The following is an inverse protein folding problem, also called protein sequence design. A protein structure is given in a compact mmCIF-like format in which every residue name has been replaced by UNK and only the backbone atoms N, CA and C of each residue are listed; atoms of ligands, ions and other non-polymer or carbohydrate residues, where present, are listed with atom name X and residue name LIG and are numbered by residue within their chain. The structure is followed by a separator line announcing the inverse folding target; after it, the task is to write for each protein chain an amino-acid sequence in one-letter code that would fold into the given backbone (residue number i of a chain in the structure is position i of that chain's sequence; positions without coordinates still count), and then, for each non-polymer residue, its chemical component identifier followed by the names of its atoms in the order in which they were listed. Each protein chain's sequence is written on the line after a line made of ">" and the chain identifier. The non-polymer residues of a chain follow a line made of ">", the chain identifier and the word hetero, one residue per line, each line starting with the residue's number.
data_IF_601707230856
#
_entry.id   IF_601707230856
#
_cell.length_a   1.000
_cell.length_b   1.000
_cell.length_c   1.000
_cell.angle_alpha   90.00
_cell.angle_beta   90.00
_cell.angle_gamma   90.00
#
_symmetry.space_group_name_H-M   'P 1'
#
loop_
_entity.id
_entity.type
_entity.pdbx_description
1 polymer ?
#
# COMPACT_ATOMS: atom_id res chain seq x y z
N UNK A 1 -5.64 -14.91 -7.38
CA UNK A 1 -5.13 -13.78 -7.87
C UNK A 1 -4.90 -13.07 -9.11
N UNK A 2 -5.59 -11.69 -9.38
CA UNK A 2 -4.83 -10.97 -10.22
C UNK A 2 -3.62 -10.63 -10.76
N UNK A 3 -3.33 -10.69 -11.69
CA UNK A 3 -1.52 -10.76 -11.98
C UNK A 3 -0.78 -9.15 -10.90
N UNK A 4 -2.08 -8.24 -10.71
CA UNK A 4 -1.39 -6.92 -10.14
C UNK A 4 -1.82 -7.88 -8.52
N UNK A 5 -2.68 -8.12 -8.00
CA UNK A 5 -2.31 -8.75 -6.38
C UNK A 5 -1.21 -9.20 -6.35
N UNK A 6 -0.52 -10.19 -7.50
CA UNK A 6 0.59 -10.98 -6.71
C UNK A 6 2.06 -10.23 -6.88
N UNK A 7 1.82 -8.92 -7.89
CA UNK A 7 3.19 -7.92 -7.92
C UNK A 7 3.14 -7.09 -6.87
N UNK A 8 1.78 -6.63 -6.34
CA UNK A 8 1.64 -6.10 -4.58
C UNK A 8 2.15 -6.68 -3.62
N UNK A 9 1.71 -7.81 -3.93
CA UNK A 9 2.26 -8.70 -2.61
C UNK A 9 3.42 -8.97 -2.53
N UNK A 10 4.14 -9.51 -3.89
CA UNK A 10 5.48 -9.58 -3.52
C UNK A 10 6.32 -8.43 -3.38
N UNK A 11 5.76 -7.30 -3.84
CA UNK A 11 6.76 -5.92 -3.10
C UNK A 11 6.73 -5.64 -1.43
N UNK A 12 5.29 -6.59 -1.13
CA UNK A 12 5.03 -6.19 0.52
C UNK A 12 5.73 -7.32 1.29
N UNK A 13 6.32 -8.62 0.67
CA UNK A 13 6.61 -9.17 1.30
C UNK A 13 8.10 -9.32 1.60
N UNK A 14 8.38 -8.26 0.38
CA UNK A 14 10.43 -8.07 0.35
C UNK A 14 10.37 -6.78 1.00
N UNK A 15 9.75 -6.18 1.42
CA UNK A 15 9.75 -4.75 2.02
C UNK A 15 10.48 -4.52 3.52
N UNK A 16 11.47 -3.72 3.21
CA UNK A 16 12.19 -3.16 4.35
C UNK A 16 12.18 -2.09 4.71
N UNK A 17 12.81 -1.32 5.55
CA UNK A 17 13.22 0.22 6.18
C UNK A 17 14.06 1.09 4.86
N UNK A 18 14.76 0.35 4.10
CA UNK A 18 15.56 1.11 2.89
C UNK A 18 14.42 2.09 2.03
N UNK A 19 15.02 3.29 2.49
CA UNK A 19 14.49 4.85 1.38
C UNK A 19 14.29 3.61 0.01
N UNK A 20 15.19 2.91 -0.72
CA UNK A 20 14.90 2.76 -1.98
C UNK A 20 14.01 1.75 -2.04
N UNK A 21 13.91 0.41 -1.47
CA UNK A 21 12.87 -0.57 -1.09
C UNK A 21 11.46 0.10 -0.93
N UNK A 22 11.21 1.24 -0.08
CA UNK A 22 9.53 1.92 0.13
C UNK A 22 9.27 2.35 -0.85
N UNK A 23 10.30 3.59 -1.47
CA UNK A 23 10.42 3.71 -2.84
C UNK A 23 9.62 3.18 -4.31
N UNK A 24 10.61 2.17 -4.17
CA UNK A 24 10.16 1.44 -5.52
C UNK A 24 8.60 0.40 -4.59
N UNK A 25 8.62 0.11 -3.81
CA UNK A 25 7.03 -0.36 -3.35
C UNK A 25 5.90 0.68 -3.67
N UNK A 26 6.05 2.17 -3.37
CA UNK A 26 5.49 2.99 -3.28
C UNK A 26 5.13 2.89 -5.12
N UNK A 27 6.29 3.08 -5.94
CA UNK A 27 5.78 2.90 -7.90
C UNK A 27 5.19 1.85 -8.16
N UNK A 28 5.13 0.75 -7.29
CA UNK A 28 4.87 -0.33 -7.77
C UNK A 28 2.94 -0.41 -7.56
N UNK A 29 2.46 0.32 -5.94
CA UNK A 29 1.09 0.42 -5.55
C UNK A 29 1.17 1.85 -6.36
N UNK A 30 1.85 3.09 -6.74
CA UNK A 30 0.66 4.37 -7.19
C UNK A 30 0.30 3.52 -8.98
N UNK A 31 1.36 2.64 -9.95
CA UNK A 31 0.53 1.86 -11.09
C UNK A 31 -0.30 1.44 -10.81
N UNK A 32 -0.44 0.53 -10.30
CA UNK A 32 -1.77 -0.62 -9.77
C UNK A 32 -2.86 0.64 -9.25
N UNK A 33 -2.72 0.78 -8.31
CA UNK A 33 -4.00 1.76 -8.15
C UNK A 33 -4.75 3.33 -8.91
N UNK A 34 -3.97 3.27 -10.03
CA UNK A 34 -4.44 3.79 -11.35
C UNK A 34 -5.43 3.21 -12.08
N UNK A 35 -5.20 1.75 -12.10
CA UNK A 35 -6.20 0.81 -12.55
C UNK A 35 -6.76 0.38 -11.94
N UNK A 36 -6.78 -0.22 -10.62
CA UNK A 36 -7.97 -0.20 -9.45
C UNK A 36 -7.56 -0.39 -8.23
N UNK A 37 -7.87 0.97 -7.72
CA UNK A 37 -7.79 1.10 -5.99
C UNK A 37 -7.82 0.40 -4.84
N UNK A 38 -9.05 -0.24 -5.30
CA UNK A 38 -9.77 -1.61 -4.24
C UNK A 38 -8.64 -2.53 -4.09
N UNK A 39 -8.00 -3.05 -5.06
CA UNK A 39 -7.24 -3.97 -4.73
C UNK A 39 -6.07 -3.86 -4.12
N UNK A 40 -5.33 -2.93 -4.89
CA UNK A 40 -4.14 -2.23 -4.02
C UNK A 40 -4.42 -2.01 -2.07
N UNK A 41 -5.94 -1.55 -2.26
CA UNK A 41 -6.01 -1.28 -0.11
C UNK A 41 -6.23 -2.40 0.49
N UNK A 42 -7.03 -3.22 -0.98
CA UNK A 42 -7.02 -4.51 0.03
C UNK A 42 -6.01 -5.91 0.35
N UNK A 43 -5.23 -5.68 -0.79
CA UNK A 43 -4.13 -6.59 -1.00
C UNK A 43 -3.29 -6.44 0.32
N UNK A 44 -2.30 -4.54 0.34
CA UNK A 44 -1.86 -4.29 1.63
C UNK A 44 -2.79 -4.69 2.93
N UNK A 45 -3.93 -4.51 2.89
CA UNK A 45 -4.62 -4.73 4.50
C UNK A 45 -4.65 -5.93 4.71
N UNK A 46 -4.65 -7.30 3.58
CA UNK A 46 -4.52 -8.70 4.12
C UNK A 46 -3.24 -8.82 4.53
N UNK A 47 -2.01 -8.21 3.38
CA UNK A 47 -0.66 -8.13 4.02
C UNK A 47 -0.33 -8.07 5.71
N UNK A 48 -1.18 -6.44 5.51
CA UNK A 48 -0.58 -6.32 7.55
C UNK A 48 -1.47 -6.91 8.56
N UNK A 49 -2.64 -7.52 8.10
CA UNK A 49 -2.86 -8.31 8.97
C UNK A 49 -2.46 -9.74 9.41
N UNK A 50 -1.93 -10.47 8.00
CA UNK A 50 -1.32 -11.29 7.74
C UNK A 50 -0.20 -11.48 8.21
N UNK A 51 0.86 -10.23 8.36
CA UNK A 51 2.30 -10.57 9.02
C UNK A 51 2.00 -10.70 10.97
N UNK A 52 2.67 -11.88 11.01
CA UNK A 52 2.78 -12.19 12.43
C UNK A 52 4.36 -11.97 12.82
N UNK A 53 4.96 -11.06 11.88
CA UNK A 53 6.64 -10.32 12.18
C UNK A 53 6.47 -8.80 12.32
N UNK A 54 6.59 -8.69 13.89
CA UNK A 54 6.82 -7.42 13.80
C UNK A 54 8.11 -6.55 13.83
N UNK A 55 9.22 -7.13 12.99
CA UNK A 55 10.21 -6.20 12.68
C UNK A 55 9.61 -5.57 11.00
N UNK A 56 8.64 -6.68 10.28
CA UNK A 56 7.81 -6.27 8.72
C UNK A 56 6.83 -5.18 8.94
N UNK A 57 5.59 -5.29 10.26
CA UNK A 57 4.76 -4.69 10.84
C UNK A 57 4.99 -3.00 10.57
N UNK A 58 5.94 -2.28 10.96
CA UNK A 58 6.03 -1.41 10.48
C UNK A 58 6.83 -0.68 9.20
N UNK A 59 7.56 -1.40 8.39
CA UNK A 59 7.41 -1.28 6.78
C UNK A 59 6.46 -1.13 6.28
N UNK A 60 5.35 -2.12 6.58
CA UNK A 60 4.12 -2.07 5.89
C UNK A 60 3.52 -0.86 6.18
N UNK A 61 3.14 -0.35 7.68
CA UNK A 61 1.90 0.54 7.75
C UNK A 61 3.26 2.09 7.64
N UNK A 62 4.12 2.18 7.06
CA UNK A 62 5.18 3.47 6.23
C UNK A 62 4.72 3.76 4.78
N UNK A 63 4.68 2.34 4.33
CA UNK A 63 4.60 2.17 2.81
C UNK A 63 3.39 3.01 2.50
N UNK A 64 2.15 2.79 3.38
CA UNK A 64 0.64 3.33 3.42
C UNK A 64 1.06 4.89 3.70
N UNK A 65 1.22 4.65 4.23
CA UNK A 65 1.78 6.50 4.73
C UNK A 65 2.54 7.30 3.48
N UNK A 66 3.33 6.68 3.08
CA UNK A 66 4.01 7.36 1.75
C UNK A 66 3.56 7.39 0.50
N UNK A 67 2.65 6.01 0.62
CA UNK A 67 2.03 6.36 -0.73
C UNK A 67 0.62 7.57 -0.93
N UNK A 68 0.17 7.57 0.60
CA UNK A 68 -1.06 8.02 0.97
C UNK A 68 -0.60 9.93 0.63
N UNK A 69 0.61 10.41 1.34
CA UNK A 69 1.16 11.40 1.24
C UNK A 69 1.63 11.64 -0.08
N UNK A 70 2.42 10.83 -0.88
CA UNK A 70 2.78 11.09 -2.23
C UNK A 70 1.22 11.42 -3.14
N UNK A 71 0.29 10.76 -3.29
CA UNK A 71 -1.06 10.58 -3.95
C UNK A 71 -1.66 11.90 -3.55
N UNK A 72 -1.93 11.83 -2.41
CA UNK A 72 -2.51 13.25 -1.32
C UNK A 72 -2.50 14.14 -2.02
N UNK A 73 -0.90 14.30 -1.98
CA UNK A 73 -0.48 15.71 -2.00
C UNK A 73 -0.58 16.18 -3.22
N UNK A 74 -0.92 15.34 -4.20
CA UNK A 74 -1.41 15.39 -5.71
C UNK A 74 -2.51 15.39 -6.50
N UNK A 75 -3.66 15.65 -5.82
CA UNK A 75 -5.01 14.91 -6.07
C UNK A 75 -5.21 15.07 -7.59
N UNK A 76 -5.01 16.14 -8.43
CA UNK A 76 -4.71 16.41 -10.08
C UNK A 76 -4.65 15.13 -10.87
N UNK A 77 -3.76 14.50 -10.40
CA UNK A 77 -3.09 13.92 -10.60
C UNK A 77 -3.31 12.09 -11.10
N UNK A 78 -3.78 11.89 -9.29
CA UNK A 78 -4.14 10.67 -8.63
C UNK A 78 -5.72 10.64 -8.68
N UNK A 79 -6.50 11.44 -7.93
CA UNK A 79 -7.80 11.97 -7.65
C UNK A 79 -7.57 11.27 -6.55
N UNK A 80 -9.34 11.41 -6.06
CA UNK A 80 -9.36 11.08 -4.66
C UNK A 80 -10.13 9.21 -4.12
N UNK A 81 -9.60 8.97 -5.22
CA UNK A 81 -10.12 7.10 -4.87
C UNK A 81 -9.11 6.62 -3.93
N UNK A 82 -7.77 7.47 -3.71
CA UNK A 82 -6.99 6.68 -2.77
C UNK A 82 -7.56 6.73 -1.49
N UNK A 83 -7.61 8.13 -0.82
CA UNK A 83 -7.91 7.98 0.68
C UNK A 83 -9.53 7.16 0.45
N UNK A 84 -10.76 7.47 -0.44
CA UNK A 84 -11.69 5.97 -0.09
C UNK A 84 -11.15 4.52 -0.21
N UNK A 85 -10.24 4.47 -0.75
CA UNK A 85 -10.13 2.83 -0.84
C UNK A 85 -9.12 2.15 0.15
N UNK A 86 -8.32 3.46 0.84
CA UNK A 86 -7.51 2.92 2.45
C UNK A 86 -8.50 3.06 3.31
N UNK A 87 -9.34 4.02 3.06
CA UNK A 87 -10.27 4.87 4.47
C UNK A 87 -11.07 3.59 5.45
N UNK A 88 -11.33 2.44 4.73
CA UNK A 88 -12.53 1.42 5.33
C UNK A 88 -11.37 0.66 6.29
N UNK A 89 -10.14 -0.25 6.45
CA UNK A 89 -8.47 -0.26 7.07
C UNK A 89 -8.22 0.72 7.75
N UNK A 90 -8.17 1.73 7.50
CA UNK A 90 -7.50 2.66 8.58
C UNK A 90 -8.62 3.00 9.68
N UNK A 91 -10.10 3.09 9.46
CA UNK A 91 -10.76 3.73 10.29
C UNK A 91 -10.89 1.96 11.18
N UNK A 92 -10.97 0.90 10.51
CA UNK A 92 -10.87 -0.34 11.32
C UNK A 92 -9.61 -0.48 11.98
N UNK A 93 -8.46 0.25 12.43
CA UNK A 93 -7.11 0.31 12.65
C UNK A 93 -6.67 -0.44 12.56
N UNK A 94 -5.09 -0.72 12.93
CA UNK A 94 -3.94 -1.95 12.76
C UNK A 94 -4.18 -2.91 13.81
N UNK A 95 -4.98 -3.66 13.61
CA UNK A 95 -4.82 -5.34 14.13
C UNK A 95 -4.91 -6.26 13.48
#
# INVERSE_FOLDING_TARGET
>A
MTDCEAVIHSCLQSLNCTPSCIQGCREVFTRYYQTNPKIAARTWRNVVRDTTDSDQYLPLVYICNDVLQHTGLNPRKYGTNYLEAFWPYLAEGFR
#
